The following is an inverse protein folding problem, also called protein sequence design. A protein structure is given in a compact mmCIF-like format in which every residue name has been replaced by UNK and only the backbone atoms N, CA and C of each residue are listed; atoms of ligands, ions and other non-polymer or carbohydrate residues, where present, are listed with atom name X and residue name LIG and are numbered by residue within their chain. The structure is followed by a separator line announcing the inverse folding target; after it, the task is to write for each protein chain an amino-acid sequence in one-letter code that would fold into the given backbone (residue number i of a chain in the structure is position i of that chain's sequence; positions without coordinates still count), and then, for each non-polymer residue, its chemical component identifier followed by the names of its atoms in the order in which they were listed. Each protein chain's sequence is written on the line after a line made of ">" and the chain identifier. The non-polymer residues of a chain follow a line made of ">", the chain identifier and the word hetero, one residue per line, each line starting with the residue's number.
data_IF_649411893576
#
_entry.id   IF_649411893576
#
_cell.length_a   1.000
_cell.length_b   1.000
_cell.length_c   1.000
_cell.angle_alpha   90.00
_cell.angle_beta   90.00
_cell.angle_gamma   90.00
#
_symmetry.space_group_name_H-M   'P 1'
#
loop_
_entity.id
_entity.type
_entity.pdbx_description
1 polymer ?
#
# COMPACT_ATOMS: atom_id res chain seq x y z
N UNK A 1 26.51 7.03 -7.69
CA UNK A 1 27.35 5.97 -7.34
C UNK A 1 28.22 5.32 -8.39
N UNK A 2 29.48 5.20 -8.30
CA UNK A 2 29.88 4.48 -9.11
C UNK A 2 30.68 2.79 -9.00
N UNK A 3 30.25 1.77 -8.77
CA UNK A 3 30.85 0.97 -8.46
C UNK A 3 32.05 0.03 -9.16
N UNK A 4 33.14 -0.54 -8.11
CA UNK A 4 34.22 -1.30 -8.82
C UNK A 4 34.27 -2.12 -9.89
N UNK A 5 33.30 -3.13 -9.75
CA UNK A 5 32.91 -4.03 -10.14
C UNK A 5 31.68 -5.30 -9.92
N UNK A 6 30.91 -5.71 -10.91
CA UNK A 6 29.80 -6.58 -11.06
C UNK A 6 29.35 -7.54 -9.30
N UNK A 7 30.47 -7.81 -9.41
CA UNK A 7 30.72 -8.61 -8.20
C UNK A 7 30.26 -7.88 -6.40
N UNK A 8 31.17 -6.40 -6.69
CA UNK A 8 31.12 -5.58 -5.73
C UNK A 8 29.29 -4.93 -6.07
N UNK A 9 28.76 -4.91 -6.57
CA UNK A 9 27.28 -3.95 -6.64
C UNK A 9 26.59 -5.19 -6.23
N UNK A 10 27.02 -6.81 -6.41
CA UNK A 10 25.83 -7.86 -6.30
C UNK A 10 25.82 -8.13 -4.70
N UNK A 11 27.44 -7.83 -4.02
CA UNK A 11 27.57 -7.85 -2.40
C UNK A 11 26.80 -6.78 -1.83
N UNK A 12 27.33 -5.44 -2.20
CA UNK A 12 26.44 -4.51 -1.75
C UNK A 12 24.54 -4.82 -2.01
N UNK A 13 24.34 -5.03 -2.77
CA UNK A 13 22.50 -5.40 -2.78
C UNK A 13 22.40 -6.31 -1.44
N UNK A 14 23.33 -7.57 -1.65
CA UNK A 14 23.24 -8.15 -0.75
C UNK A 14 23.14 -7.60 1.22
N UNK A 15 24.61 -7.14 1.19
CA UNK A 15 24.23 -6.12 2.20
C UNK A 15 23.42 -5.22 2.90
N UNK A 16 22.87 -4.68 1.92
CA UNK A 16 21.57 -3.52 2.16
C UNK A 16 20.28 -4.61 2.48
N UNK A 17 20.11 -5.92 1.61
CA UNK A 17 18.75 -6.61 2.30
C UNK A 17 18.91 -7.22 3.40
N UNK A 18 20.48 -7.61 3.60
CA UNK A 18 20.36 -8.20 5.08
C UNK A 18 20.39 -7.25 6.24
N UNK A 19 20.87 -6.31 5.95
CA UNK A 19 20.44 -5.15 7.05
C UNK A 19 18.94 -4.83 7.54
N UNK A 20 18.45 -4.95 5.96
CA UNK A 20 16.96 -4.40 5.78
C UNK A 20 16.33 -5.80 6.97
N UNK A 21 16.51 -6.62 6.42
CA UNK A 21 15.93 -7.71 7.30
C UNK A 21 15.96 -8.25 8.48
N UNK A 22 17.17 -7.51 9.38
CA UNK A 22 17.18 -7.61 10.19
C UNK A 22 16.93 -6.58 11.52
N UNK A 23 16.52 -5.19 10.68
CA UNK A 23 15.87 -4.07 10.88
C UNK A 23 14.46 -4.87 11.21
N UNK A 24 13.99 -5.02 10.33
CA UNK A 24 12.46 -5.56 10.19
C UNK A 24 12.02 -6.81 11.11
N UNK A 25 12.99 -8.01 11.28
CA UNK A 25 12.70 -8.72 12.38
C UNK A 25 13.19 -8.14 13.56
N UNK A 26 13.71 -7.22 14.16
CA UNK A 26 13.60 -7.11 15.10
C UNK A 26 12.70 -6.10 15.64
N UNK A 27 12.34 -5.10 15.09
CA UNK A 27 10.75 -4.40 14.65
C UNK A 27 9.84 -5.33 15.06
N UNK A 28 9.33 -6.23 14.23
CA UNK A 28 8.72 -7.08 14.86
C UNK A 28 8.71 -7.95 15.85
N UNK A 29 9.51 -8.01 16.46
CA UNK A 29 9.61 -9.24 17.74
C UNK A 29 9.19 -7.92 18.87
N UNK A 30 9.77 -6.58 18.32
CA UNK A 30 9.34 -5.78 19.80
C UNK A 30 7.77 -5.25 19.74
N UNK A 31 7.15 -5.26 18.45
CA UNK A 31 6.03 -5.19 18.12
C UNK A 31 5.28 -6.26 19.07
N UNK A 32 5.35 -7.48 18.73
CA UNK A 32 4.96 -8.74 19.23
C UNK A 32 5.10 -9.05 20.66
N UNK A 33 6.07 -8.09 21.56
CA UNK A 33 6.34 -8.30 22.91
C UNK A 33 5.56 -7.16 23.60
N UNK A 34 5.19 -5.89 23.01
CA UNK A 34 4.72 -4.75 23.35
C UNK A 34 3.20 -5.28 23.33
N UNK A 35 2.70 -5.74 22.46
CA UNK A 35 1.56 -6.58 22.44
C UNK A 35 0.71 -7.38 23.61
N UNK A 36 1.61 -7.94 24.15
CA UNK A 36 1.73 -9.32 24.91
C UNK A 36 1.84 -8.52 26.40
N UNK A 37 2.39 -7.55 27.04
CA UNK A 37 2.22 -7.11 28.34
C UNK A 37 1.06 -5.62 28.56
N UNK A 38 0.21 -5.76 27.42
CA UNK A 38 -1.47 -5.13 27.81
C UNK A 38 -2.43 -6.01 28.23
N UNK A 39 -2.38 -7.26 28.43
CA UNK A 39 -2.91 -8.25 28.88
C UNK A 39 -3.17 -8.59 30.30
N UNK A 40 -2.77 -7.73 31.08
CA UNK A 40 -3.25 -8.05 32.49
C UNK A 40 -4.19 -6.52 32.85
N UNK A 41 -5.25 -6.19 32.65
CA UNK A 41 -5.50 -5.20 33.44
C UNK A 41 -7.32 -6.01 33.72
N UNK A 42 -7.21 -6.20 35.33
CA UNK A 42 -8.43 -6.56 35.70
C UNK A 42 -9.75 -7.20 34.93
N UNK A 43 -10.18 -8.00 35.69
CA UNK A 43 -11.80 -8.51 35.77
C UNK A 43 -12.47 -7.51 36.26
N UNK A 44 -13.43 -7.47 35.30
CA UNK A 44 -14.80 -6.38 35.76
C UNK A 44 -15.56 -6.15 34.12
N UNK A 45 -16.61 -7.35 35.23
CA UNK A 45 -17.78 -7.76 34.28
C UNK A 45 -18.50 -6.44 33.47
N UNK A 46 -18.42 -6.77 31.93
CA UNK A 46 -19.42 -5.77 30.79
C UNK A 46 -19.28 -6.65 29.47
N UNK A 47 -20.57 -7.10 29.23
CA UNK A 47 -21.08 -7.88 28.37
C UNK A 47 -20.44 -6.74 26.85
N UNK A 48 -19.86 -6.12 26.39
CA UNK A 48 -19.58 -5.46 25.16
C UNK A 48 -18.77 -6.11 23.80
N UNK A 49 -19.65 -6.10 22.76
CA UNK A 49 -19.37 -6.54 21.54
C UNK A 49 -17.99 -5.12 20.99
N UNK A 50 -16.72 -5.69 21.30
CA UNK A 50 -15.82 -4.73 20.71
C UNK A 50 -15.11 -5.52 19.74
N UNK A 51 -14.91 -5.73 18.42
CA UNK A 51 -14.94 -6.61 17.48
C UNK A 51 -13.63 -5.44 17.26
N UNK A 52 -12.08 -6.42 17.47
CA UNK A 52 -10.64 -5.17 17.00
C UNK A 52 -10.81 -4.11 15.53
N UNK A 53 -11.58 -3.02 16.03
CA UNK A 53 -11.02 -2.12 14.89
C UNK A 53 -9.94 -0.84 15.25
N UNK A 54 -8.74 -1.31 14.41
CA UNK A 54 -7.68 -0.40 14.16
C UNK A 54 -8.48 0.94 14.33
N UNK A 55 -7.14 1.95 14.79
CA UNK A 55 -7.60 3.29 15.45
C UNK A 55 -7.66 4.57 14.12
N UNK A 56 -8.58 4.12 13.35
CA UNK A 56 -9.08 5.41 12.39
C UNK A 56 -10.51 6.25 12.96
N UNK A 57 -10.64 6.18 13.77
CA UNK A 57 -12.65 6.76 14.02
C UNK A 57 -12.27 7.81 14.73
N UNK A 58 -11.07 8.66 15.41
CA UNK A 58 -11.04 9.72 16.08
C UNK A 58 -10.77 10.79 15.65
N UNK A 59 -11.31 10.80 13.69
CA UNK A 59 -10.65 12.06 13.04
C UNK A 59 -11.96 12.73 12.70
N UNK A 60 -13.48 12.22 12.78
CA UNK A 60 -14.63 13.33 12.54
C UNK A 60 -15.90 13.10 13.48
N UNK A 61 -15.12 12.97 14.94
CA UNK A 61 -16.00 13.55 16.04
C UNK A 61 -16.18 14.64 16.78
N UNK A 62 -15.32 15.36 16.31
CA UNK A 62 -15.11 16.85 16.78
C UNK A 62 -15.48 17.98 16.03
N UNK A 63 -16.99 18.26 15.67
CA UNK A 63 -17.53 19.07 15.46
C UNK A 63 -18.92 19.60 16.14
N UNK A 64 -19.43 19.09 17.19
CA UNK A 64 -20.79 19.75 17.59
C UNK A 64 -20.35 19.49 19.26
N UNK A 65 -20.24 21.25 19.74
CA UNK A 65 -20.20 21.65 21.12
C UNK A 65 -19.87 20.46 22.18
N UNK A 66 -18.94 20.32 22.48
CA UNK A 66 -18.45 21.05 24.34
C UNK A 66 -17.49 21.85 24.65
N UNK A 67 -17.03 22.26 25.70
CA UNK A 67 -16.59 23.45 26.07
C UNK A 67 -14.72 22.85 25.74
N UNK A 68 -14.37 23.64 26.01
CA UNK A 68 -12.83 23.44 26.27
C UNK A 68 -12.18 22.92 27.94
N UNK A 69 -11.54 22.11 28.30
CA UNK A 69 -10.60 22.11 29.17
C UNK A 69 -9.36 21.25 28.49
N UNK A 70 -8.37 21.98 28.68
CA UNK A 70 -6.67 22.14 29.39
C UNK A 70 -5.98 21.02 27.87
N UNK A 71 -4.83 21.52 27.06
CA UNK A 71 -4.02 21.00 26.37
C UNK A 71 -3.16 20.31 27.21
N UNK A 72 -3.16 18.98 27.82
CA UNK A 72 -2.44 18.30 27.97
C UNK A 72 -1.25 17.58 26.55
N UNK A 73 -0.01 17.69 26.93
CA UNK A 73 0.91 17.65 25.52
C UNK A 73 0.85 16.29 25.26
N UNK A 74 0.57 15.74 24.23
CA UNK A 74 0.68 13.92 23.78
C UNK A 74 1.74 13.54 23.78
N UNK A 75 2.41 13.05 24.70
CA UNK A 75 4.10 13.16 24.55
C UNK A 75 4.11 11.73 23.66
N UNK A 76 3.29 10.77 23.54
CA UNK A 76 3.25 9.34 23.30
C UNK A 76 2.68 9.47 21.57
N UNK A 77 1.99 10.42 21.47
CA UNK A 77 1.82 10.01 19.76
C UNK A 77 2.71 11.42 18.84
N UNK A 78 3.42 12.01 19.55
CA UNK A 78 4.68 12.95 18.96
C UNK A 78 6.02 11.91 19.09
N UNK A 79 5.78 10.68 20.12
CA UNK A 79 7.42 9.75 19.96
C UNK A 79 6.67 8.73 18.76
N UNK A 80 5.37 8.40 18.93
CA UNK A 80 4.97 7.56 17.74
C UNK A 80 5.02 7.95 16.47
N UNK A 81 4.89 9.14 16.18
CA UNK A 81 4.72 9.88 14.93
C UNK A 81 6.39 10.15 14.66
N UNK A 82 7.33 9.96 15.37
CA UNK A 82 8.98 10.19 15.41
C UNK A 82 9.65 9.26 15.05
N UNK A 83 9.00 7.77 15.22
CA UNK A 83 9.19 6.94 14.96
C UNK A 83 9.16 6.30 13.66
N UNK A 84 7.83 6.74 13.20
CA UNK A 84 7.39 6.01 11.96
C UNK A 84 8.42 6.34 10.86
N UNK A 85 8.27 8.52 10.88
CA UNK A 85 9.34 8.92 10.27
C UNK A 85 10.55 8.46 10.43
N UNK A 86 11.30 7.91 10.93
CA UNK A 86 12.44 7.65 11.25
C UNK A 86 12.86 6.16 10.13
N UNK A 87 11.63 5.26 10.22
CA UNK A 87 11.35 3.76 10.08
C UNK A 87 11.13 4.21 8.12
N UNK A 88 10.37 5.67 7.93
CA UNK A 88 10.24 5.82 6.72
C UNK A 88 11.03 5.93 5.79
N UNK A 89 11.94 6.91 6.54
CA UNK A 89 13.12 7.35 6.06
C UNK A 89 14.16 6.07 5.81
N UNK A 90 14.40 5.33 7.18
CA UNK A 90 15.50 4.07 6.53
C UNK A 90 14.73 3.26 5.50
N UNK A 91 13.58 3.04 5.35
CA UNK A 91 12.93 2.03 4.05
C UNK A 91 13.15 3.22 2.78
N UNK A 92 13.03 4.29 2.50
CA UNK A 92 12.85 5.42 1.30
C UNK A 92 14.38 4.93 1.00
N UNK A 93 15.46 4.99 1.48
CA UNK A 93 16.69 5.12 1.73
C UNK A 93 16.87 3.76 1.34
N UNK A 94 16.81 2.49 1.62
CA UNK A 94 16.97 1.02 0.92
C UNK A 94 16.14 1.17 -0.06
N UNK A 95 15.18 1.37 -0.52
CA UNK A 95 14.32 1.40 -1.78
C UNK A 95 14.99 1.87 -2.92
N UNK A 96 15.28 3.16 -2.41
CA UNK A 96 15.91 4.45 -3.47
C UNK A 96 17.39 3.50 -3.67
N UNK A 97 17.70 3.11 -3.19
CA UNK A 97 19.49 2.64 -3.22
C UNK A 97 19.43 0.88 -4.21
N UNK A 98 18.19 0.38 -3.58
CA UNK A 98 18.14 -0.96 -4.44
C UNK A 98 17.30 -0.45 -5.92
N UNK A 99 16.76 0.68 -6.10
CA UNK A 99 16.94 1.01 -7.31
C UNK A 99 17.52 1.72 -8.13
N UNK A 100 18.97 2.09 -7.55
CA UNK A 100 19.92 2.41 -8.05
C UNK A 100 20.96 0.62 -8.61
N UNK A 101 20.53 0.05 -7.41
CA UNK A 101 21.70 -1.28 -7.69
C UNK A 101 20.91 -2.00 -8.36
N UNK A 102 19.84 -1.95 -8.70
CA UNK A 102 18.91 -3.21 -9.46
C UNK A 102 19.75 -3.23 -10.89
N UNK A 103 19.56 -4.15 -11.57
CA UNK A 103 20.13 -4.25 -13.11
C UNK A 103 19.41 -3.13 -13.78
N UNK A 104 19.80 -2.67 -14.79
CA UNK A 104 19.12 -1.50 -15.96
C UNK A 104 19.52 -2.09 -17.25
N UNK A 105 19.67 -1.69 -18.32
CA UNK A 105 20.21 -1.71 -19.36
C UNK A 105 19.77 -0.39 -19.90
N UNK A 106 19.13 0.41 -19.56
CA UNK A 106 18.84 1.84 -20.19
C UNK A 106 19.56 2.69 -19.21
N UNK A 107 20.87 2.66 -18.51
CA UNK A 107 21.35 4.13 -17.97
C UNK A 107 22.28 3.70 -19.29
N UNK A 108 22.04 5.47 -20.05
CA UNK A 108 22.85 5.99 -20.84
C UNK A 108 24.31 6.17 -20.72
N UNK A 109 24.97 5.97 -19.43
CA UNK A 109 27.02 6.16 -19.41
C UNK A 109 27.55 4.94 -18.93
N UNK A 110 27.05 4.06 -19.08
CA UNK A 110 27.52 2.34 -18.67
C UNK A 110 27.01 1.22 -18.55
N UNK A 111 26.74 0.54 -19.71
CA UNK A 111 26.24 -0.76 -19.82
C UNK A 111 27.05 -1.55 -19.86
N UNK A 112 26.92 -2.16 -18.31
CA UNK A 112 27.60 -3.22 -18.13
C UNK A 112 26.97 -4.68 -18.23
N UNK A 113 27.32 -5.65 -18.07
CA UNK A 113 27.18 -6.93 -17.86
C UNK A 113 25.99 -7.63 -17.37
N UNK A 114 26.03 -6.70 -15.72
CA UNK A 114 25.60 -7.21 -14.87
C UNK A 114 24.03 -6.59 -15.61
N UNK A 115 23.98 -5.31 -15.87
CA UNK A 115 22.53 -4.61 -16.68
C UNK A 115 22.04 -5.42 -17.34
N UNK A 116 22.85 -6.16 -18.53
CA UNK A 116 22.01 -6.51 -19.51
C UNK A 116 21.47 -8.18 -19.40
N UNK A 117 22.46 -8.95 -18.54
CA UNK A 117 22.12 -10.32 -18.31
C UNK A 117 22.89 -9.98 -16.43
N UNK A 118 21.64 -9.77 -16.08
CA UNK A 118 21.59 -10.02 -14.23
C UNK A 118 21.50 -11.17 -13.93
N UNK A 119 22.54 -11.66 -12.78
CA UNK A 119 22.86 -12.60 -12.07
C UNK A 119 21.47 -13.07 -11.34
N UNK A 120 21.28 -14.23 -11.41
CA UNK A 120 20.12 -15.06 -11.25
C UNK A 120 20.13 -14.61 -9.60
N UNK A 121 21.37 -15.09 -9.20
CA UNK A 121 21.38 -14.21 -7.38
C UNK A 121 21.01 -13.04 -7.08
N UNK A 122 21.02 -11.93 -7.85
CA UNK A 122 20.14 -10.78 -7.74
C UNK A 122 18.03 -11.15 -7.16
N UNK A 123 18.38 -11.73 -7.97
CA UNK A 123 16.53 -12.42 -8.09
C UNK A 123 16.35 -13.54 -6.89
N UNK A 124 16.96 -14.00 -6.95
CA UNK A 124 17.03 -15.46 -5.60
C UNK A 124 16.73 -14.29 -4.13
N UNK A 125 18.08 -13.20 -4.03
CA UNK A 125 18.40 -12.26 -2.83
C UNK A 125 17.04 -11.39 -2.57
N UNK A 126 16.52 -11.02 -3.59
CA UNK A 126 14.72 -10.06 -3.63
C UNK A 126 13.75 -11.44 -3.06
N UNK A 127 13.45 -11.91 -3.63
CA UNK A 127 12.63 -13.05 -3.36
C UNK A 127 12.77 -13.68 -1.81
N UNK A 128 14.35 -14.01 -1.42
CA UNK A 128 14.35 -14.56 -0.15
C UNK A 128 14.73 -13.36 1.47
N UNK A 129 14.96 -11.93 1.02
CA UNK A 129 14.51 -11.19 2.27
C UNK A 129 13.29 -10.62 2.01
N UNK A 130 13.38 -10.05 3.14
CA UNK A 130 12.18 -9.00 3.85
C UNK A 130 11.41 -7.94 3.00
N UNK A 131 11.98 -7.69 2.12
CA UNK A 131 11.79 -6.23 1.15
C UNK A 131 10.76 -6.70 0.37
N UNK A 132 10.28 -7.90 0.00
CA UNK A 132 8.80 -7.79 -0.39
C UNK A 132 7.70 -8.06 0.38
N UNK A 133 8.02 -8.47 1.56
CA UNK A 133 7.16 -8.62 2.56
C UNK A 133 6.62 -7.05 2.97
N UNK A 134 7.97 -6.14 3.30
CA UNK A 134 7.91 -4.89 3.10
C UNK A 134 7.25 -3.98 2.09
N UNK A 135 7.38 -4.54 1.03
CA UNK A 135 6.63 -3.61 0.02
C UNK A 135 5.45 -3.97 -0.12
N UNK A 136 4.98 -5.21 0.46
CA UNK A 136 3.73 -5.86 0.46
C UNK A 136 2.74 -5.12 1.29
N UNK A 137 3.49 -4.89 2.10
CA UNK A 137 2.63 -4.03 3.33
C UNK A 137 2.08 -2.09 3.00
N UNK A 138 3.16 -1.72 1.85
CA UNK A 138 2.97 -0.48 1.63
C UNK A 138 2.26 -0.68 0.42
N UNK A 139 1.80 -1.54 -0.34
CA UNK A 139 1.09 -1.49 -1.52
C UNK A 139 -0.24 -2.15 -0.75
N UNK A 140 -0.72 -3.11 0.43
CA UNK A 140 -1.79 -3.00 1.35
C UNK A 140 -2.24 -2.11 2.34
N UNK A 141 -1.72 -1.34 2.23
CA UNK A 141 -2.08 0.07 2.46
C UNK A 141 -3.32 0.50 1.72
N UNK A 142 -4.58 0.33 2.13
CA UNK A 142 -5.99 0.63 1.53
C UNK A 142 -5.83 2.14 1.65
N UNK A 143 -4.94 2.67 2.26
CA UNK A 143 -5.45 4.52 2.07
C UNK A 143 -4.50 4.85 1.26
N UNK A 144 -5.28 5.56 0.07
CA UNK A 144 -4.88 6.69 -0.83
C UNK A 144 -4.22 7.74 -0.01
N UNK A 145 -4.78 8.39 1.50
CA UNK A 145 -4.48 9.30 1.97
C UNK A 145 -3.20 9.12 2.97
N UNK A 146 -2.91 8.17 3.42
CA UNK A 146 -1.69 7.48 4.39
C UNK A 146 -0.94 7.24 3.26
N UNK A 147 -1.02 7.35 1.96
CA UNK A 147 0.02 6.87 0.74
C UNK A 147 0.30 8.38 0.40
N UNK A 148 -0.11 9.18 0.45
CA UNK A 148 -0.09 10.91 -0.24
C UNK A 148 0.72 11.36 1.26
N UNK A 149 0.53 11.24 2.56
CA UNK A 149 0.99 11.54 3.39
C UNK A 149 2.75 11.21 3.36
N UNK A 150 2.70 9.80 2.92
CA UNK A 150 4.14 9.41 2.70
C UNK A 150 4.90 9.84 1.51
N UNK A 151 4.53 10.35 0.64
CA UNK A 151 5.51 10.77 -0.43
C UNK A 151 6.14 9.79 -1.06
N UNK A 152 7.60 10.52 -0.14
CA UNK A 152 9.04 10.01 -0.37
C UNK A 152 9.09 8.50 -0.57
N UNK A 153 8.66 7.96 0.12
CA UNK A 153 8.35 6.26 0.64
C UNK A 153 7.90 5.98 -0.32
N UNK A 154 6.65 5.74 -1.04
CA UNK A 154 5.95 5.70 -2.03
C UNK A 154 6.64 6.02 -3.71
N UNK A 155 7.06 6.92 -3.62
CA UNK A 155 7.78 7.14 -5.00
C UNK A 155 9.28 6.56 -4.62
N UNK A 156 10.22 6.22 -3.60
CA UNK A 156 11.20 5.45 -3.37
C UNK A 156 10.82 3.75 -3.75
N UNK A 157 9.90 3.23 -3.48
CA UNK A 157 8.64 2.10 -3.59
C UNK A 157 8.56 2.03 -5.05
N UNK A 158 8.23 2.83 -5.87
CA UNK A 158 7.78 2.71 -7.41
C UNK A 158 8.84 2.98 -8.01
N UNK A 159 9.68 3.48 -7.86
CA UNK A 159 11.22 3.53 -8.19
C UNK A 159 11.92 2.46 -8.43
N UNK A 160 12.08 1.55 -7.23
CA UNK A 160 12.58 0.18 -6.72
C UNK A 160 11.52 -0.61 -7.70
N UNK A 161 9.98 -0.84 -7.79
CA UNK A 161 9.65 -1.97 -8.47
C UNK A 161 9.27 -1.29 -10.20
N UNK A 162 9.21 0.10 -10.55
CA UNK A 162 9.87 -0.09 -12.04
C UNK A 162 11.22 -0.51 -12.34
N UNK A 163 11.98 -0.26 -11.46
CA UNK A 163 13.28 -0.97 -11.40
C UNK A 163 13.33 -2.27 -11.79
N UNK A 164 12.80 -3.17 -10.85
CA UNK A 164 12.48 -4.83 -11.08
C UNK A 164 12.10 -5.14 -12.04
N UNK A 165 10.87 -4.36 -12.57
CA UNK A 165 10.39 -4.92 -13.91
C UNK A 165 10.67 -4.66 -15.05
N UNK A 166 12.36 -4.47 -15.21
CA UNK A 166 12.65 -4.43 -16.61
C UNK A 166 13.36 -5.30 -16.93
N UNK A 167 13.86 -6.46 -15.97
CA UNK A 167 13.70 -7.45 -16.51
C UNK A 167 12.86 -8.29 -16.65
N UNK A 168 12.35 -9.17 -17.37
CA UNK A 168 11.54 -10.48 -17.31
C UNK A 168 11.40 -11.38 -16.30
N UNK A 169 12.55 -11.96 -16.53
CA UNK A 169 12.98 -13.15 -14.91
C UNK A 169 12.85 -12.51 -13.63
N UNK A 170 13.03 -10.95 -13.38
CA UNK A 170 12.86 -10.38 -11.78
C UNK A 170 11.44 -9.98 -11.84
N UNK A 171 10.84 -9.68 -12.99
CA UNK A 171 9.67 -9.22 -12.86
C UNK A 171 8.50 -10.41 -13.11
N UNK A 172 8.73 -11.71 -13.12
CA UNK A 172 7.99 -12.72 -12.78
C UNK A 172 7.84 -12.97 -11.78
N UNK A 173 9.34 -13.23 -11.36
CA UNK A 173 10.08 -14.04 -9.86
C UNK A 173 9.34 -13.03 -8.72
N UNK A 174 9.43 -11.67 -8.72
CA UNK A 174 9.72 -10.83 -8.00
C UNK A 174 7.96 -10.10 -7.44
N UNK A 175 7.52 -9.78 -9.06
CA UNK A 175 6.31 -9.07 -8.75
C UNK A 175 4.76 -9.67 -9.19
N UNK A 176 4.54 -11.15 -10.27
CA UNK A 176 3.86 -12.15 -9.87
C UNK A 176 3.27 -13.14 -9.62
N UNK A 177 4.97 -13.62 -9.26
CA UNK A 177 4.95 -15.27 -8.22
C UNK A 177 4.77 -14.57 -6.67
N UNK A 178 3.46 -15.98 -6.33
CA UNK A 178 3.57 -15.93 -5.04
C UNK A 178 4.85 -15.28 -4.34
N UNK A 179 4.34 -14.69 -2.80
CA UNK A 179 5.75 -14.47 -2.20
C UNK A 179 5.95 -15.12 -1.13
N UNK A 180 7.28 -15.78 -0.87
CA UNK A 180 7.58 -16.73 0.02
C UNK A 180 7.19 -15.52 1.42
N UNK A 181 6.82 -16.35 2.50
CA UNK A 181 6.40 -15.56 3.67
C UNK A 181 7.55 -16.44 4.83
N UNK A 182 8.36 -15.90 4.65
CA UNK A 182 9.47 -16.09 5.60
C UNK A 182 9.53 -16.19 6.81
N UNK A 183 9.63 -17.38 8.05
CA UNK A 183 9.40 -16.78 9.61
C UNK A 183 10.60 -15.55 10.17
N UNK A 184 9.93 -15.26 11.06
CA UNK A 184 10.75 -13.94 11.39
C UNK A 184 12.45 -14.36 12.25
N UNK A 185 13.00 -15.39 12.45
CA UNK A 185 14.17 -16.38 12.33
C UNK A 185 14.72 -16.83 11.67
N UNK A 186 14.50 -16.50 10.14
CA UNK A 186 15.38 -16.60 8.78
C UNK A 186 15.40 -15.25 8.41
N UNK A 187 16.39 -14.45 8.11
CA UNK A 187 16.63 -13.64 7.19
C UNK A 187 17.94 -13.87 6.04
N UNK A 188 17.91 -12.92 5.28
CA UNK A 188 18.86 -13.24 4.08
C UNK A 188 20.01 -13.66 4.47
N UNK A 189 20.39 -13.01 5.22
CA UNK A 189 22.05 -13.92 5.69
C UNK A 189 22.39 -15.00 6.44
N UNK A 190 21.10 -15.43 7.54
CA UNK A 190 21.16 -17.00 7.70
C UNK A 190 20.83 -17.50 6.45
N UNK A 191 20.06 -17.47 5.58
CA UNK A 191 19.59 -18.52 4.74
C UNK A 191 21.14 -18.23 3.54
N UNK A 192 21.85 -17.23 3.61
CA UNK A 192 23.13 -17.38 2.64
C UNK A 192 23.92 -18.25 3.29
N UNK A 193 24.14 -18.50 4.27
CA UNK A 193 25.02 -19.29 5.46
C UNK A 193 24.73 -20.62 5.67
N UNK A 194 23.41 -20.63 6.00
CA UNK A 194 23.04 -22.15 6.52
C UNK A 194 22.11 -22.91 5.09
N UNK A 195 21.92 -22.34 4.20
CA UNK A 195 20.64 -22.62 3.38
C UNK A 195 19.57 -23.02 3.34
N UNK A 196 18.65 -22.77 2.53
CA UNK A 196 17.61 -22.82 2.92
C UNK A 196 16.83 -23.76 3.55
N UNK A 197 15.52 -23.35 4.70
CA UNK A 197 14.93 -24.27 5.68
C UNK A 197 14.22 -25.54 5.01
N UNK A 198 14.27 -26.70 5.72
CA UNK A 198 13.16 -27.69 4.70
C UNK A 198 11.97 -27.78 4.85
N UNK A 199 11.09 -26.74 5.39
CA UNK A 199 9.98 -26.67 5.36
C UNK A 199 9.53 -25.79 4.66
N UNK A 200 8.21 -26.69 3.93
CA UNK A 200 6.67 -25.95 3.52
C UNK A 200 6.68 -24.35 3.58
N UNK A 201 7.10 -23.24 2.58
CA UNK A 201 6.92 -22.42 2.68
C UNK A 201 5.63 -21.80 2.76
N UNK A 202 4.94 -21.21 3.66
CA UNK A 202 4.07 -20.44 3.46
C UNK A 202 4.01 -19.58 2.56
N UNK A 203 2.97 -19.35 1.39
CA UNK A 203 2.82 -18.15 0.12
C UNK A 203 1.83 -17.55 0.41
N UNK A 204 2.11 -16.20 0.42
CA UNK A 204 1.53 -14.86 0.52
C UNK A 204 1.35 -14.43 -1.14
N UNK A 205 0.13 -13.52 -1.19
CA UNK A 205 -0.63 -13.36 -2.66
C UNK A 205 0.55 -12.48 -3.25
N UNK A 206 0.70 -12.36 -4.27
CA UNK A 206 1.81 -11.72 -5.16
C UNK A 206 1.66 -9.92 -5.08
N UNK A 207 2.65 -9.05 -5.43
CA UNK A 207 2.87 -7.99 -5.52
C UNK A 207 1.99 -7.03 -6.82
N UNK A 208 1.76 -8.18 -7.13
CA UNK A 208 0.90 -7.75 -8.68
C UNK A 208 -0.78 -7.83 -8.48
N UNK A 209 -1.05 -8.45 -7.32
CA UNK A 209 -2.51 -7.96 -6.82
C UNK A 209 -2.41 -6.97 -5.64
N UNK A 210 -1.85 -6.80 -4.67
CA UNK A 210 -1.46 -5.13 -3.92
C UNK A 210 -1.29 -4.15 -5.23
N UNK A 211 -0.84 -4.01 -5.90
CA UNK A 211 -0.83 -2.74 -7.15
C UNK A 211 -2.20 -2.92 -7.74
N UNK A 212 -2.79 -4.49 -8.01
CA UNK A 212 -3.71 -3.71 -9.05
C UNK A 212 -4.84 -3.53 -7.80
N UNK A 213 -5.05 -3.91 -6.70
CA UNK A 213 -6.54 -3.20 -5.72
C UNK A 213 -5.67 -1.46 -5.79
N UNK A 214 -4.32 -0.98 -5.81
CA UNK A 214 -4.32 0.04 -5.55
C UNK A 214 -4.22 1.21 -6.96
N UNK A 215 -4.29 0.38 -7.99
CA UNK A 215 -4.22 0.70 -9.32
C UNK A 215 -5.81 1.10 -9.54
N UNK A 216 -6.66 0.17 -9.27
CA UNK A 216 -8.36 0.58 -9.37
C UNK A 216 -9.14 1.87 -7.82
N UNK A 217 -8.14 1.72 -6.88
CA UNK A 217 -8.14 3.06 -6.03
C UNK A 217 -7.64 4.56 -6.82
N UNK A 218 -6.51 4.10 -7.24
CA UNK A 218 -6.07 5.04 -8.38
C UNK A 218 -6.72 5.16 -9.48
N UNK A 219 -7.59 4.99 -10.33
CA UNK A 219 -8.29 4.68 -10.86
C UNK A 219 -9.65 5.69 -10.54
N UNK A 220 -10.03 4.82 -9.80
CA UNK A 220 -11.28 5.52 -9.12
C UNK A 220 -11.25 7.44 -8.65
N UNK A 221 -10.07 7.24 -8.20
CA UNK A 221 -9.57 8.45 -7.76
C UNK A 221 -9.43 9.64 -8.98
N UNK A 222 -8.83 9.09 -9.85
CA UNK A 222 -8.61 10.39 -10.96
C UNK A 222 -10.18 10.34 -11.46
N UNK A 223 -10.59 9.63 -11.46
CA UNK A 223 -12.33 10.15 -11.91
C UNK A 223 -12.81 10.94 -11.54
N UNK A 224 -12.76 10.36 -9.77
CA UNK A 224 -13.78 11.62 -9.23
C UNK A 224 -13.34 13.00 -9.22
N UNK A 225 -11.60 13.34 -9.21
CA UNK A 225 -10.88 14.22 -9.76
C UNK A 225 -11.44 14.87 -10.92
N UNK A 226 -11.70 14.91 -11.62
CA UNK A 226 -12.08 15.31 -12.99
C UNK A 226 -13.22 15.81 -13.45
N UNK A 227 -14.46 14.99 -12.33
CA UNK A 227 -15.42 15.80 -12.30
C UNK A 227 -15.65 16.96 -11.19
N UNK A 228 -14.85 16.74 -10.20
CA UNK A 228 -14.63 17.71 -9.01
C UNK A 228 -13.06 18.57 -8.77
N UNK A 229 -12.99 18.71 -9.76
CA UNK A 229 -11.47 19.42 -9.84
C UNK A 229 -10.96 20.50 -8.96
N UNK A 230 -12.18 21.53 -8.65
CA UNK A 230 -11.91 22.71 -7.36
C UNK A 230 -11.92 21.88 -6.09
N UNK A 231 -11.58 20.65 -5.46
CA UNK A 231 -11.52 19.65 -4.74
C UNK A 231 -10.40 19.34 -4.12
N UNK A 232 -9.69 19.17 -5.68
CA UNK A 232 -8.17 18.53 -5.32
C UNK A 232 -7.07 19.56 -5.77
N UNK A 233 -7.55 21.32 -6.21
CA UNK A 233 -6.50 22.43 -6.56
C UNK A 233 -5.37 22.48 -5.20
N UNK A 234 -5.79 21.61 -3.71
CA UNK A 234 -4.72 22.05 -3.11
C UNK A 234 -3.78 21.33 -2.80
N UNK A 235 -2.79 21.62 -2.23
CA UNK A 235 -1.41 20.94 -2.53
C UNK A 235 -1.30 19.02 -1.98
N UNK A 236 -2.30 18.81 -1.11
CA UNK A 236 -2.41 17.28 -0.79
C UNK A 236 -3.28 16.81 -1.62
N UNK A 237 -4.06 17.66 -2.24
CA UNK A 237 -5.02 16.88 -3.57
C UNK A 237 -3.82 16.81 -5.20
N UNK A 238 -3.25 18.14 -5.29
CA UNK A 238 -2.44 17.77 -6.11
C UNK A 238 -1.23 16.34 -6.09
N UNK A 239 -0.70 16.11 -4.77
CA UNK A 239 0.29 15.05 -4.35
C UNK A 239 -0.41 13.76 -4.64
N UNK A 240 -1.96 13.89 -4.07
CA UNK A 240 -2.69 12.47 -4.37
C UNK A 240 -3.01 12.68 -5.99
N UNK A 241 -3.21 13.06 -6.88
CA UNK A 241 -3.47 12.62 -7.84
C UNK A 241 -1.54 12.80 -8.29
N UNK A 242 -0.69 12.77 -8.24
CA UNK A 242 0.34 12.86 -8.46
C UNK A 242 0.87 11.03 -8.06
N UNK A 243 0.18 11.04 -7.14
CA UNK A 243 0.83 9.35 -6.56
C UNK A 243 -0.21 8.47 -7.49
N UNK A 244 -1.59 8.97 -7.79
CA UNK A 244 -2.27 8.06 -8.60
C UNK A 244 -1.62 7.94 -9.61
N UNK A 245 -1.45 8.70 -10.53
CA UNK A 245 -0.89 8.45 -11.69
C UNK A 245 0.24 7.62 -11.47
N UNK A 246 1.24 7.75 -10.88
CA UNK A 246 2.60 7.20 -10.85
C UNK A 246 2.48 5.81 -10.72
N UNK A 247 1.13 5.30 -9.62
CA UNK A 247 0.56 3.93 -9.12
C UNK A 247 -0.04 3.49 -11.25
N UNK A 248 -0.39 4.18 -11.98
CA UNK A 248 -1.47 3.86 -13.04
C UNK A 248 0.07 3.76 -13.98
N UNK A 249 0.91 4.87 -14.13
CA UNK A 249 2.48 4.60 -14.88
C UNK A 249 3.43 2.86 -14.67
N UNK A 250 3.18 2.81 -13.17
CA UNK A 250 3.90 1.52 -12.93
C UNK A 250 3.17 0.20 -13.42
N UNK A 251 1.39 0.12 -12.97
CA UNK A 251 0.59 -0.72 -13.20
C UNK A 251 1.09 -0.99 -14.89
N UNK A 252 0.86 0.20 -16.05
CA UNK A 252 0.89 -0.08 -17.40
C UNK A 252 2.56 -0.70 -17.18
N UNK A 253 3.41 0.38 -17.15
CA UNK A 253 5.01 -0.51 -17.44
C UNK A 253 5.07 -1.74 -16.65
N UNK A 254 4.58 -2.11 -15.86
CA UNK A 254 5.13 -3.86 -15.37
C UNK A 254 3.65 -4.54 -15.67
N UNK A 255 2.33 -4.28 -16.89
CA UNK A 255 1.51 -5.43 -17.50
C UNK A 255 0.83 -5.24 -16.79
N UNK A 256 0.44 -5.43 -15.45
CA UNK A 256 -0.45 -5.76 -14.66
C UNK A 256 -2.19 -6.41 -14.92
N UNK A 257 -2.62 -5.52 -16.27
CA UNK A 257 -3.94 -5.70 -16.59
C UNK A 257 -3.60 -6.71 -17.61
N UNK A 258 -2.39 -7.13 -18.39
CA UNK A 258 -1.96 -8.21 -19.41
C UNK A 258 -2.19 -9.62 -18.28
N UNK A 259 -1.82 -9.67 -17.40
CA UNK A 259 -1.22 -10.05 -16.10
C UNK A 259 -2.44 -11.08 -15.74
N UNK A 260 -3.11 -10.05 -14.82
CA UNK A 260 -4.86 -10.16 -14.30
C UNK A 260 -5.79 -11.14 -15.56
N UNK A 261 -5.42 -10.51 -16.94
CA UNK A 261 -6.55 -11.00 -18.02
C UNK A 261 -6.10 -12.58 -18.00
N UNK A 262 -4.76 -12.69 -18.13
CA UNK A 262 -4.39 -14.73 -17.65
C UNK A 262 -5.16 -14.97 -16.74
N UNK A 263 -5.35 -14.18 -16.04
CA UNK A 263 -5.15 -15.61 -14.30
C UNK A 263 -6.72 -15.94 -14.14
N UNK A 264 -7.69 -15.37 -15.18
CA UNK A 264 -9.16 -15.71 -15.61
C UNK A 264 -9.94 -15.77 -14.77
N UNK A 265 -11.74 -15.87 -15.28
CA UNK A 265 -12.38 -14.67 -14.64
C UNK A 265 -12.65 -14.76 -13.29
N UNK A 266 -12.28 -15.54 -12.00
CA UNK A 266 -12.90 -15.13 -10.60
C UNK A 266 -12.37 -13.63 -10.34
N UNK A 267 -11.42 -13.25 -10.94
CA UNK A 267 -11.17 -12.13 -10.13
C UNK A 267 -11.44 -10.73 -10.70
N UNK A 268 -12.32 -10.80 -11.72
CA UNK A 268 -12.92 -9.98 -12.66
C UNK A 268 -14.58 -9.58 -11.55
N UNK A 269 -15.13 -10.78 -10.85
CA UNK A 269 -16.65 -10.68 -9.93
C UNK A 269 -15.88 -10.24 -8.76
N UNK A 270 -14.97 -9.94 -8.24
CA UNK A 270 -14.06 -9.50 -6.94
C UNK A 270 -14.45 -7.70 -7.56
N UNK A 271 -14.22 -7.42 -8.65
CA UNK A 271 -14.12 -6.06 -8.96
C UNK A 271 -15.10 -5.51 -9.09
N UNK A 272 -16.65 -6.21 -9.24
CA UNK A 272 -17.63 -5.68 -9.49
C UNK A 272 -18.75 -5.55 -7.86
N UNK A 273 -18.14 -5.27 -6.64
CA UNK A 273 -18.88 -5.03 -5.56
C UNK A 273 -19.23 -4.00 -5.72
N UNK A 274 -18.76 -2.75 -6.26
CA UNK A 274 -19.27 -1.48 -6.00
C UNK A 274 -19.69 -1.01 -7.41
N UNK A 275 -20.76 -1.22 -7.44
CA UNK A 275 -21.24 -0.41 -8.81
C UNK A 275 -21.52 1.23 -8.63
N UNK A 276 -21.55 1.63 -9.72
CA UNK A 276 -22.27 2.60 -10.14
C UNK A 276 -23.44 2.64 -11.29
N UNK A 277 -24.62 3.07 -10.44
CA UNK A 277 -26.31 3.34 -11.20
C UNK A 277 -26.57 4.25 -11.33
N UNK A 278 -26.64 4.56 -12.73
CA UNK A 278 -27.91 6.03 -12.97
C UNK A 278 -29.22 6.22 -11.84
N UNK A 279 -28.75 7.91 -11.11
CA UNK A 279 -29.56 8.18 -10.10
C UNK A 279 -31.12 7.99 -10.40
N UNK A 280 -31.89 7.53 -11.79
CA UNK A 280 -33.26 6.99 -12.29
C UNK A 280 -33.23 5.76 -11.44
N UNK A 281 -32.60 4.75 -11.02
CA UNK A 281 -32.71 3.37 -10.55
C UNK A 281 -32.35 3.63 -9.24
N UNK A 282 -31.92 4.40 -8.88
CA UNK A 282 -31.10 4.38 -7.10
C UNK A 282 -32.72 5.13 -6.73
N UNK A 283 -33.09 6.40 -6.96
CA UNK A 283 -34.27 7.36 -6.71
C UNK A 283 -35.46 6.93 -5.76
N UNK A 284 -35.95 5.31 -6.80
CA UNK A 284 -37.61 4.89 -6.13
C UNK A 284 -36.86 3.94 -5.30
N UNK A 285 -35.86 3.70 -4.95
CA UNK A 285 -35.72 2.40 -3.73
C UNK A 285 -34.79 3.21 -2.29
N UNK A 286 -34.41 4.59 -2.64
CA UNK A 286 -33.57 4.76 -1.92
C UNK A 286 -34.46 5.76 -0.81
N UNK A 287 -33.98 5.32 0.68
CA UNK A 287 -34.56 5.72 1.74
C UNK A 287 -34.33 7.13 1.88
N UNK A 288 -33.67 7.63 1.58
CA UNK A 288 -32.97 8.71 2.21
C UNK A 288 -33.23 10.03 1.04
N UNK A 289 -34.01 9.69 -0.23
CA UNK A 289 -34.28 10.84 -1.29
C UNK A 289 -34.22 12.18 -1.09
N UNK A 290 -35.60 12.53 -0.27
CA UNK A 290 -35.56 13.60 0.11
C UNK A 290 -34.94 14.60 1.15
N UNK A 291 -33.69 13.71 2.14
CA UNK A 291 -33.07 14.42 2.52
C UNK A 291 -31.44 14.86 1.66
N UNK A 292 -31.57 13.74 0.47
CA UNK A 292 -30.08 13.97 -0.52
C UNK A 292 -31.28 15.18 -1.44
N UNK A 293 -31.83 15.31 -2.24
CA UNK A 293 -32.74 16.45 -2.85
C UNK A 293 -32.16 17.73 -2.34
N UNK A 294 -32.46 17.80 -0.68
CA UNK A 294 -32.41 19.04 0.10
C UNK A 294 -31.30 19.83 0.10
N UNK A 295 -30.29 18.52 0.16
CA UNK A 295 -28.66 19.21 -0.09
C UNK A 295 -27.97 19.51 -1.27
N UNK A 296 -28.15 21.03 -1.21
CA UNK A 296 -27.61 21.72 -2.72
C UNK A 296 -26.73 22.07 -2.50
N UNK A 297 -25.75 21.74 -1.66
CA UNK A 297 -24.04 22.30 -1.43
C UNK A 297 -23.58 21.41 -0.65
N UNK A 298 -22.40 20.88 -0.83
CA UNK A 298 -21.52 20.33 -0.03
C UNK A 298 -20.33 21.06 0.45
N UNK A 299 -20.06 20.51 1.75
CA UNK A 299 -18.91 21.40 2.02
C UNK A 299 -17.41 21.36 1.24
N UNK A 300 -16.58 22.03 1.42
CA UNK A 300 -15.67 22.18 0.59
C UNK A 300 -14.57 20.33 1.74
N UNK A 301 -14.23 19.72 0.91
CA UNK A 301 -13.31 18.85 1.48
C UNK A 301 -14.37 17.60 1.77
N UNK A 302 -15.59 17.45 1.28
CA UNK A 302 -16.15 16.23 1.53
C UNK A 302 -16.76 15.55 0.40
N UNK A 303 -16.77 16.09 -0.63
CA UNK A 303 -16.51 14.92 -1.87
C UNK A 303 -15.41 14.36 -1.96
N UNK A 304 -14.27 14.67 -1.82
CA UNK A 304 -13.28 14.17 -1.40
C UNK A 304 -12.52 12.66 -0.97
N UNK A 305 -13.82 13.30 0.48
CA UNK A 305 -13.31 12.69 1.38
C UNK A 305 -14.51 10.97 0.78
N UNK A 306 -16.17 11.47 0.20
CA UNK A 306 -17.11 10.35 -0.18
C UNK A 306 -16.01 9.54 -1.59
N UNK A 307 -15.34 10.38 -2.27
CA UNK A 307 -14.40 9.83 -2.92
C UNK A 307 -13.34 8.80 -2.78
N UNK A 308 -12.58 9.07 -1.38
CA UNK A 308 -11.98 8.48 -1.03
C UNK A 308 -12.86 7.19 0.05
N UNK A 309 -13.68 7.32 0.35
CA UNK A 309 -14.49 5.89 1.05
C UNK A 309 -14.98 5.08 0.22
N UNK A 310 -15.55 5.54 -0.85
CA UNK A 310 -15.99 4.53 -2.63
C UNK A 310 -15.04 3.64 -2.90
N UNK A 311 -14.19 4.61 -2.50
CA UNK A 311 -12.35 4.28 -3.12
C UNK A 311 -12.09 2.68 -1.96
N UNK A 312 -12.14 2.96 -1.00
CA UNK A 312 -11.71 2.06 0.19
C UNK A 312 -13.18 0.45 -0.11
N UNK A 313 -14.47 1.26 0.07
CA UNK A 313 -15.16 -0.01 -0.22
C UNK A 313 -14.94 -0.82 -1.63
N UNK A 314 -14.49 -0.20 -3.07
CA UNK A 314 -14.19 -1.02 -4.50
C UNK A 314 -13.19 -1.82 -3.78
N UNK A 315 -12.12 -1.85 -2.69
CA UNK A 315 -11.26 -2.87 -2.78
C UNK A 315 -11.21 -3.89 -1.57
N UNK A 316 -11.99 -3.12 -0.18
CA UNK A 316 -12.18 -3.93 0.92
C UNK A 316 -13.13 -4.33 1.17
N UNK A 317 -14.40 -4.51 0.59
CA UNK A 317 -15.67 -5.08 0.66
C UNK A 317 -15.56 -6.86 0.96
N UNK A 318 -15.89 -7.77 2.05
CA UNK A 318 -15.84 -8.81 1.96
C UNK A 318 -16.95 -9.34 0.70
N UNK A 319 -16.05 -10.25 0.42
CA UNK A 319 -17.05 -11.55 -0.61
C UNK A 319 -18.49 -11.55 -0.07
N UNK A 320 -19.68 -11.64 -1.09
CA UNK A 320 -20.92 -11.56 -0.85
C UNK A 320 -21.96 -10.10 -0.28
N UNK A 321 -20.93 -9.04 -0.45
CA UNK A 321 -21.62 -7.94 0.12
C UNK A 321 -21.23 -7.16 -1.19
N UNK A 322 -22.60 -6.32 -1.59
CA UNK A 322 -22.27 -5.15 -2.73
C UNK A 322 -23.13 -4.14 -2.44
N UNK A 323 -22.68 -3.00 -3.33
CA UNK A 323 -23.02 -1.84 -3.18
C UNK A 323 -23.32 -1.27 -4.48
N UNK A 324 -24.25 -0.42 -4.34
CA UNK A 324 -24.85 0.93 -5.31
C UNK A 324 -24.68 1.82 -4.79
N UNK A 325 -23.93 3.02 -6.15
CA UNK A 325 -23.96 3.91 -5.50
C UNK A 325 -24.10 5.35 -6.79
N UNK A 326 -24.89 6.45 -6.58
CA UNK A 326 -25.54 7.54 -7.24
C UNK A 326 -24.33 7.80 -8.73
N UNK A 327 -24.48 7.93 -9.83
CA UNK A 327 -23.20 8.37 -10.81
C UNK A 327 -23.49 10.13 -10.27
N UNK A 328 -24.51 10.79 -10.08
CA UNK A 328 -24.14 12.15 -9.69
C UNK A 328 -24.24 12.43 -8.72
N UNK A 329 -24.50 11.31 -7.57
CA UNK A 329 -24.37 12.02 -6.12
C UNK A 329 -23.34 11.14 -5.36
N UNK A 330 -22.68 11.33 -4.88
CA UNK A 330 -21.27 10.08 -4.53
C UNK A 330 -21.61 9.81 -2.70
N UNK A 331 -23.03 10.59 -2.15
CA UNK A 331 -24.02 10.74 -1.11
C UNK A 331 -24.83 9.28 -1.13
N UNK A 332 -25.13 8.78 -2.22
CA UNK A 332 -26.58 8.08 -2.38
C UNK A 332 -25.88 6.29 -2.62
N UNK A 333 -25.96 5.62 -1.82
CA UNK A 333 -25.95 4.53 -1.96
C UNK A 333 -26.81 4.01 -1.10
N UNK A 334 -26.76 2.43 -1.44
CA UNK A 334 -27.77 0.99 -1.46
C UNK A 334 -27.21 -0.29 -1.25
#
# INVERSE_FOLDING_TARGET
>A
MSWCCSRGRLFLVWVMLCGLDQVYCDRQRREASTSGQNGRVSAGSGVGYTSGHVAYSQLYQNRFGRPKNSPLPDGKREQAESTERQIDHFDSAIFSSLAVLCPSPHRDRDIRSFDVYPPRAVVSMLVHSKILKRAAELLRNDSLDNATQRKSLYMALISFLKRVGVHEVSKNNVIFSERIDLPLNNNLLNLSIKGPPPQTMETASSLADGLRRLNVQSDTMMRGAINNRNEFQDQRGQDMLWLCREISDLSTHLKIKEWTAKQGSDTIARSSAVTEVPDSDLWPRYHFVRAAQALQHSPLGRIRSLITEITTLKTGLPDGIFVKHAMSRLDCMT
#
